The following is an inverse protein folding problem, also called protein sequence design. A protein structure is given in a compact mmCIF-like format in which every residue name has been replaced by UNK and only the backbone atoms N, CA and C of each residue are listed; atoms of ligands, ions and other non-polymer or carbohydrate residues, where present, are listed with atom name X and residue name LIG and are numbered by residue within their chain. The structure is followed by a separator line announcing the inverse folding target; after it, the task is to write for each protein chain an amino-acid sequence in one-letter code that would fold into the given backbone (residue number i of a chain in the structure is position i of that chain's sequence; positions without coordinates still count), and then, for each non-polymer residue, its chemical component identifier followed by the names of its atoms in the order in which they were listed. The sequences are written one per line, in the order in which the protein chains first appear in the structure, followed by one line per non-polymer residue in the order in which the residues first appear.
data_IF_351815321667
#
_entry.id   IF_351815321667
#
_cell.length_a   1.000
_cell.length_b   1.000
_cell.length_c   1.000
_cell.angle_alpha   90.00
_cell.angle_beta   90.00
_cell.angle_gamma   90.00
#
_symmetry.space_group_name_H-M   'P 1'
#
loop_
_entity.id
_entity.type
_entity.pdbx_description
1 polymer ?
#
# COMPACT_ATOMS: atom_id res chain seq x y z
N UNK A 1 -22.04 0.15 -11.40
CA UNK A 1 -20.68 1.41 -11.14
C UNK A 1 -20.83 0.90 -9.19
N UNK A 2 -19.25 0.11 -8.92
CA UNK A 2 -18.33 -0.43 -8.07
C UNK A 2 -18.05 1.16 -7.45
N UNK A 3 -18.50 1.77 -6.11
CA UNK A 3 -17.64 2.91 -5.77
C UNK A 3 -16.48 2.60 -5.42
N UNK A 4 -15.32 3.06 -5.64
CA UNK A 4 -13.84 3.06 -5.10
C UNK A 4 -13.92 3.64 -4.05
N UNK A 5 -14.02 2.68 -3.05
CA UNK A 5 -13.59 3.46 -1.46
C UNK A 5 -12.16 4.04 -1.32
N UNK A 6 -11.82 4.90 -0.83
CA UNK A 6 -10.50 5.16 0.04
C UNK A 6 -9.88 4.32 0.81
N UNK A 7 -8.25 4.28 0.74
CA UNK A 7 -8.02 3.29 1.69
C UNK A 7 -8.12 3.73 2.85
N UNK A 8 -8.53 3.26 4.46
CA UNK A 8 -8.49 3.66 5.33
C UNK A 8 -7.27 4.71 5.73
N UNK A 9 -5.84 4.07 6.01
CA UNK A 9 -4.74 5.15 6.46
C UNK A 9 -4.72 6.02 5.05
N UNK A 10 -5.45 6.63 4.03
CA UNK A 10 -5.65 7.87 3.20
C UNK A 10 -6.35 8.13 4.16
N UNK A 11 -7.64 7.75 4.43
CA UNK A 11 -8.54 7.97 5.00
C UNK A 11 -8.32 8.90 6.64
N UNK A 12 -7.66 8.65 7.12
CA UNK A 12 -7.25 8.83 8.77
C UNK A 12 -6.13 10.01 8.38
N UNK A 13 -4.88 9.89 7.34
CA UNK A 13 -4.23 11.09 6.82
C UNK A 13 -5.04 12.57 6.73
N UNK A 14 -6.14 12.31 5.97
CA UNK A 14 -6.92 13.32 5.80
C UNK A 14 -7.18 14.18 6.48
N UNK A 15 -8.21 13.06 7.71
CA UNK A 15 -8.68 13.47 8.73
C UNK A 15 -7.34 15.00 9.64
N UNK A 16 -6.29 14.19 9.72
CA UNK A 16 -5.54 14.64 10.55
C UNK A 16 -5.29 16.19 10.05
N UNK A 17 -4.75 16.06 8.50
CA UNK A 17 -4.58 17.27 8.18
C UNK A 17 -5.13 18.13 7.75
N UNK A 18 -6.90 17.59 7.53
CA UNK A 18 -8.00 19.12 7.84
C UNK A 18 -8.13 19.30 9.34
N UNK A 19 -7.93 18.56 9.84
CA UNK A 19 -7.66 18.73 11.69
C UNK A 19 -6.78 20.15 12.03
N UNK A 20 -5.30 19.45 11.57
CA UNK A 20 -4.50 20.98 11.39
C UNK A 20 -4.38 21.60 10.91
N UNK A 21 -4.96 21.72 9.43
CA UNK A 21 -5.04 22.87 8.34
C UNK A 21 -6.46 23.99 9.12
N UNK A 22 -7.40 23.28 9.94
CA UNK A 22 -8.53 24.12 10.08
C UNK A 22 -8.47 24.39 11.49
N UNK A 23 -8.00 23.44 12.45
CA UNK A 23 -8.07 23.72 14.10
C UNK A 23 -6.68 24.39 14.10
N UNK A 24 -5.56 23.87 13.90
CA UNK A 24 -4.41 24.00 14.29
C UNK A 24 -3.47 25.25 14.05
N UNK A 25 -3.62 25.48 12.57
CA UNK A 25 -3.50 26.67 11.89
C UNK A 25 -4.29 27.94 12.38
N UNK A 26 -5.56 27.94 12.67
CA UNK A 26 -6.90 28.78 12.77
C UNK A 26 -6.14 29.70 13.38
N UNK A 27 -5.78 29.88 14.48
CA UNK A 27 -4.74 31.00 15.20
C UNK A 27 -3.43 31.70 15.06
N UNK A 28 -3.06 30.82 14.27
CA UNK A 28 -1.50 30.89 13.96
C UNK A 28 -1.64 32.79 13.17
N UNK A 29 -0.44 33.12 13.49
CA UNK A 29 0.06 34.41 12.28
C UNK A 29 0.73 34.01 10.65
N UNK A 30 -0.45 33.51 9.90
CA UNK A 30 -0.33 33.17 9.03
C UNK A 30 0.24 34.38 7.72
N UNK A 31 1.16 34.28 7.15
CA UNK A 31 1.25 35.25 6.00
C UNK A 31 -0.61 35.13 5.00
N UNK A 32 -0.71 36.43 4.08
CA UNK A 32 -1.53 36.35 3.18
C UNK A 32 -1.92 35.03 2.68
N UNK A 33 -0.76 34.54 2.07
CA UNK A 33 -0.38 33.85 1.12
C UNK A 33 -0.56 32.28 1.96
N UNK A 34 0.12 32.18 3.08
CA UNK A 34 -0.32 30.92 3.43
C UNK A 34 -1.83 30.84 3.49
N UNK A 35 -2.20 31.22 4.13
CA UNK A 35 -3.83 31.36 4.77
C UNK A 35 -4.35 30.90 3.26
N UNK A 36 -4.25 31.77 2.05
CA UNK A 36 -5.21 31.07 0.70
C UNK A 36 -5.05 29.87 0.53
N UNK A 37 -3.33 29.72 0.54
CA UNK A 37 -3.42 27.97 0.66
C UNK A 37 -3.72 26.90 1.25
N UNK A 38 -3.71 27.26 2.66
CA UNK A 38 -4.79 26.54 3.90
C UNK A 38 -5.99 26.12 3.72
N UNK A 39 -6.83 27.85 2.92
CA UNK A 39 -8.07 27.41 2.28
C UNK A 39 -8.25 27.03 1.11
N UNK A 40 -7.71 26.83 0.27
CA UNK A 40 -7.15 26.34 -0.73
C UNK A 40 -7.27 24.25 -0.64
N UNK A 41 -6.32 24.04 0.40
CA UNK A 41 -6.26 22.70 0.48
C UNK A 41 -7.55 21.93 1.18
N UNK A 42 -7.94 22.81 2.08
CA UNK A 42 -8.86 22.76 2.77
C UNK A 42 -10.38 22.52 1.87
N UNK A 43 -10.55 23.43 0.81
CA UNK A 43 -11.60 23.04 0.07
C UNK A 43 -11.37 21.77 -0.94
N UNK A 44 -9.91 21.46 -1.35
CA UNK A 44 -9.70 20.15 -2.05
C UNK A 44 -10.29 18.80 -1.21
N UNK A 45 -9.93 19.11 -0.08
CA UNK A 45 -10.41 17.96 1.14
C UNK A 45 -11.81 17.51 1.02
N UNK A 46 -12.78 18.74 1.10
CA UNK A 46 -14.35 18.36 1.11
C UNK A 46 -14.40 18.03 -0.69
N UNK A 47 -13.74 18.24 -1.73
CA UNK A 47 -14.31 17.73 -2.75
C UNK A 47 -14.08 16.79 -3.21
N UNK A 48 -12.84 15.82 -2.42
CA UNK A 48 -12.08 14.61 -2.01
C UNK A 48 -13.53 14.08 -1.35
N UNK A 49 -13.78 14.72 -0.45
CA UNK A 49 -14.89 13.75 0.30
C UNK A 49 -16.33 13.37 -0.05
N UNK A 50 -16.62 14.26 -0.98
CA UNK A 50 -18.05 14.45 -2.11
C UNK A 50 -17.95 13.59 -3.13
N UNK A 51 -16.62 13.30 -3.29
CA UNK A 51 -16.27 12.55 -4.77
C UNK A 51 -16.31 11.09 -4.17
N UNK A 52 -15.55 10.72 -2.98
CA UNK A 52 -15.71 9.26 -2.16
C UNK A 52 -16.71 9.18 -1.31
N UNK A 53 -18.02 9.36 -1.63
CA UNK A 53 -19.01 9.19 -0.48
C UNK A 53 -18.63 9.29 1.16
N UNK A 54 -17.62 9.81 1.17
CA UNK A 54 -17.30 9.76 2.43
C UNK A 54 -18.04 9.60 3.96
N UNK A 55 -18.49 10.44 3.68
CA UNK A 55 -19.99 10.77 4.91
C UNK A 55 -21.06 9.19 4.71
N UNK A 56 -21.02 8.27 4.10
CA UNK A 56 -22.42 7.32 4.21
C UNK A 56 -21.58 6.30 3.91
N UNK A 57 -21.14 6.45 5.52
CA UNK A 57 -21.09 4.76 6.33
C UNK A 57 -22.34 4.89 6.61
N UNK A 58 -23.12 3.17 6.83
CA UNK A 58 -24.44 3.65 7.44
C UNK A 58 -24.13 3.29 8.92
N UNK A 59 -24.25 4.06 9.85
CA UNK A 59 -23.84 3.94 11.62
C UNK A 59 -25.04 2.53 11.43
N UNK A 60 -24.18 1.59 11.43
CA UNK A 60 -24.68 -0.15 11.97
C UNK A 60 -24.83 -0.38 13.30
N UNK A 61 -26.03 0.22 13.74
CA UNK A 61 -26.24 0.18 15.18
C UNK A 61 -26.60 1.13 16.32
N UNK A 62 -28.06 1.42 15.96
CA UNK A 62 -29.13 1.06 16.88
C UNK A 62 -30.29 1.61 16.41
N UNK A 63 -31.72 0.84 17.21
CA UNK A 63 -33.13 0.66 17.29
C UNK A 63 -33.89 0.52 15.95
N UNK A 64 -34.26 -0.74 15.99
CA UNK A 64 -35.57 -0.85 15.08
C UNK A 64 -36.79 -1.37 15.76
N UNK A 65 -37.42 -0.80 16.22
CA UNK A 65 -38.77 -1.47 17.45
C UNK A 65 -39.85 -1.99 16.22
N UNK A 66 -40.22 -2.96 17.04
CA UNK A 66 -41.53 -3.58 16.44
C UNK A 66 -42.96 -2.32 16.17
N UNK A 67 -43.11 -2.63 14.97
CA UNK A 67 -44.91 -2.54 14.85
C UNK A 67 -45.19 -2.21 13.41
N UNK A 68 -46.04 -3.31 13.20
CA UNK A 68 -47.09 -3.56 12.04
C UNK A 68 -47.33 -2.07 11.02
N UNK A 69 -47.67 -2.53 10.17
CA UNK A 69 -48.71 -3.60 9.13
C UNK A 69 -49.69 -2.96 8.33
N UNK A 70 -50.12 -3.77 7.06
CA UNK A 70 -51.11 -3.34 6.16
C UNK A 70 -50.56 -3.00 4.50
N UNK A 71 -51.10 -4.17 3.69
CA UNK A 71 -51.66 -4.29 2.87
C UNK A 71 -52.40 -3.15 1.89
N UNK A 72 -52.63 -4.02 0.86
CA UNK A 72 -53.59 -3.27 -0.68
C UNK A 72 -52.00 -3.34 -1.70
N UNK A 73 -52.30 -3.35 -3.29
CA UNK A 73 -53.41 -4.40 -3.88
C UNK A 73 -52.67 -4.57 -5.10
N UNK A 74 -53.03 -5.99 -5.94
CA UNK A 74 -53.64 -6.02 -7.46
C UNK A 74 -53.66 -5.03 -8.43
N UNK A 75 -52.98 -5.52 -9.44
CA UNK A 75 -53.75 -5.81 -10.97
C UNK A 75 -52.66 -5.60 -12.31
N UNK A 76 -52.58 -6.63 -12.89
CA UNK A 76 -52.62 -7.29 -14.28
C UNK A 76 -52.64 -6.16 -15.31
N UNK A 77 -51.86 -7.28 -16.25
CA UNK A 77 -52.12 -6.77 -17.95
C UNK A 77 -51.19 -6.24 -18.96
N UNK A 78 -50.28 -6.86 -19.74
CA UNK A 78 -49.97 -6.95 -21.22
C UNK A 78 -49.50 -6.14 -22.13
N UNK A 79 -48.27 -6.32 -23.09
CA UNK A 79 -48.18 -5.26 -24.04
C UNK A 79 -46.71 -5.43 -24.91
N UNK A 80 -46.95 -6.42 -25.68
CA UNK A 80 -45.88 -7.35 -26.53
C UNK A 80 -45.67 -6.09 -27.50
N UNK A 81 -44.44 -5.42 -27.57
CA UNK A 81 -44.17 -5.63 -29.27
C UNK A 81 -42.28 -5.19 -29.29
N UNK A 82 -41.37 -6.09 -29.86
CA UNK A 82 -40.22 -6.14 -30.05
C UNK A 82 -39.50 -5.32 -31.29
N UNK A 83 -38.64 -5.92 -31.85
CA UNK A 83 -37.04 -6.49 -31.61
C UNK A 83 -35.82 -5.92 -31.64
N UNK A 84 -35.45 -6.66 -31.41
CA UNK A 84 -33.44 -6.22 -31.60
C UNK A 84 -32.56 -5.21 -31.88
N UNK A 85 -31.33 -5.10 -31.05
CA UNK A 85 -30.14 -4.87 -31.16
C UNK A 85 -28.93 -5.09 -30.56
N UNK A 86 -28.01 -6.51 -30.83
CA UNK A 86 -26.70 -5.89 -30.61
C UNK A 86 -25.73 -4.85 -29.27
N UNK A 87 -25.09 -5.45 -28.44
CA UNK A 87 -24.56 -5.24 -27.39
C UNK A 87 -23.54 -5.76 -27.57
N UNK A 88 -22.59 -4.34 -28.86
CA UNK A 88 -21.03 -4.71 -28.65
C UNK A 88 -20.51 -4.51 -27.38
N UNK A 89 -19.93 -5.58 -27.20
CA UNK A 89 -18.72 -6.00 -25.99
C UNK A 89 -17.71 -5.49 -26.94
N UNK A 90 -17.29 -4.56 -26.75
CA UNK A 90 -15.44 -4.26 -27.20
C UNK A 90 -14.81 -5.15 -26.15
N UNK A 91 -14.05 -6.08 -27.01
CA UNK A 91 -12.95 -6.99 -26.82
C UNK A 91 -11.75 -6.25 -25.96
N UNK A 92 -11.81 -6.98 -25.27
CA UNK A 92 -10.79 -6.14 -24.44
C UNK A 92 -9.22 -7.81 -24.74
N UNK A 93 -8.41 -7.23 -24.64
CA UNK A 93 -7.53 -8.19 -25.22
C UNK A 93 -6.72 -9.04 -24.67
N UNK A 94 -6.74 -10.12 -24.40
CA UNK A 94 -5.66 -11.10 -23.54
C UNK A 94 -5.04 -10.60 -23.45
N UNK A 95 -4.33 -9.87 -22.61
CA UNK A 95 -3.24 -9.40 -22.23
C UNK A 95 -2.87 -10.01 -20.62
N UNK A 96 -2.14 -11.04 -20.73
CA UNK A 96 -1.93 -11.72 -19.18
C UNK A 96 -1.65 -10.69 -18.11
N UNK A 97 -2.74 -11.17 -16.98
CA UNK A 97 -3.08 -10.67 -15.74
C UNK A 97 -1.43 -10.88 -14.68
N UNK A 98 -0.48 -11.40 -15.51
CA UNK A 98 0.59 -12.29 -13.90
C UNK A 98 1.19 -11.04 -13.19
N UNK A 99 0.73 -9.82 -13.49
CA UNK A 99 1.91 -8.26 -13.06
C UNK A 99 0.85 -8.03 -11.84
N UNK A 100 -0.43 -8.19 -11.66
CA UNK A 100 -1.14 -7.28 -10.99
C UNK A 100 -1.89 -7.88 -9.32
N UNK A 101 -1.58 -9.20 -10.16
CA UNK A 101 -1.70 -10.14 -8.48
C UNK A 101 -1.00 -9.93 -7.49
N UNK A 102 0.19 -10.48 -7.51
CA UNK A 102 1.12 -10.28 -6.73
C UNK A 102 1.02 -8.87 -5.58
N UNK A 103 0.80 -8.00 -6.09
CA UNK A 103 1.12 -6.95 -5.26
C UNK A 103 -0.13 -6.86 -3.51
N UNK A 104 -1.48 -7.84 -3.73
CA UNK A 104 -2.11 -7.98 -2.72
C UNK A 104 -2.06 -9.20 -2.19
N UNK A 105 -1.39 -10.30 -2.27
CA UNK A 105 -1.20 -11.08 -1.55
C UNK A 105 -1.23 -11.60 -0.71
N UNK A 106 -1.98 -12.42 0.29
CA UNK A 106 -2.18 -12.60 1.89
C UNK A 106 -0.13 -13.02 2.52
N UNK A 107 0.32 -13.06 3.25
CA UNK A 107 1.19 -13.65 4.03
C UNK A 107 1.48 -15.16 3.58
N UNK A 108 0.27 -15.83 3.72
CA UNK A 108 0.52 -17.16 3.87
C UNK A 108 0.41 -17.98 2.13
N UNK A 109 -0.33 -16.43 1.32
CA UNK A 109 -0.52 -16.83 -0.10
C UNK A 109 0.38 -16.77 -1.27
N UNK A 110 1.78 -16.27 -0.41
CA UNK A 110 2.88 -16.06 -1.14
C UNK A 110 3.64 -17.32 -1.45
N UNK A 111 3.82 -17.35 -2.59
CA UNK A 111 4.97 -19.01 -3.12
C UNK A 111 6.07 -17.83 -4.15
N UNK A 112 7.33 -18.95 -3.97
CA UNK A 112 8.82 -18.45 -4.28
C UNK A 112 9.05 -17.74 -3.51
N UNK A 113 9.08 -18.21 -1.63
CA UNK A 113 9.92 -17.69 -1.13
C UNK A 113 10.85 -17.67 -0.88
N UNK A 114 12.07 -16.26 -0.65
CA UNK A 114 13.62 -16.79 -0.43
C UNK A 114 13.94 -16.48 0.91
N UNK A 115 13.20 -15.45 1.12
CA UNK A 115 13.50 -15.43 3.36
C UNK A 115 12.17 -14.79 3.64
N UNK A 116 11.65 -14.96 4.72
CA UNK A 116 10.60 -14.50 5.71
C UNK A 116 11.07 -14.66 7.13
N UNK A 117 9.95 -13.57 7.81
CA UNK A 117 10.24 -13.61 9.65
C UNK A 117 10.30 -12.52 10.01
N UNK A 118 9.93 -11.86 10.99
CA UNK A 118 9.43 -10.84 12.26
C UNK A 118 11.06 -9.94 11.64
N UNK A 119 10.70 -8.60 11.04
CA UNK A 119 11.44 -7.60 11.43
C UNK A 119 10.96 -6.15 12.17
N UNK A 120 11.79 -5.65 12.76
CA UNK A 120 11.30 -4.34 13.62
C UNK A 120 11.83 -3.40 11.93
N UNK A 121 10.81 -2.71 11.60
CA UNK A 121 10.53 -1.85 10.05
C UNK A 121 10.34 -0.30 10.72
N UNK A 122 11.24 0.44 10.36
CA UNK A 122 11.11 1.89 10.74
C UNK A 122 9.53 2.70 9.98
N UNK A 123 9.12 3.19 11.13
CA UNK A 123 8.28 4.09 10.53
C UNK A 123 8.61 5.10 9.71
N UNK A 124 8.18 5.65 8.41
CA UNK A 124 8.47 6.47 7.43
C UNK A 124 8.24 8.30 8.26
N UNK A 125 6.64 7.88 9.10
CA UNK A 125 6.19 9.43 9.85
C UNK A 125 7.23 9.20 11.14
N UNK A 126 7.38 10.54 11.63
CA UNK A 126 8.06 10.47 12.99
C UNK A 126 6.36 10.84 13.65
N UNK A 127 5.72 9.40 14.22
CA UNK A 127 4.61 9.02 14.58
C UNK A 127 4.77 10.14 15.96
N UNK A 128 4.49 11.16 16.18
CA UNK A 128 4.02 11.59 17.34
C UNK A 128 3.70 10.70 18.90
N UNK A 129 3.21 9.77 18.67
CA UNK A 129 2.30 9.17 19.76
C UNK A 129 2.83 7.31 19.43
N UNK A 130 3.88 7.50 18.52
CA UNK A 130 4.03 5.99 18.25
C UNK A 130 5.40 5.40 18.06
N UNK A 131 5.67 4.17 18.23
CA UNK A 131 7.02 3.75 18.29
C UNK A 131 7.48 3.84 17.04
N UNK A 132 8.58 4.45 16.74
CA UNK A 132 9.44 4.93 15.94
C UNK A 132 9.63 3.84 14.91
N UNK A 133 9.79 2.37 15.62
CA UNK A 133 10.65 1.02 14.88
C UNK A 133 8.87 0.06 15.30
N UNK A 134 8.46 -0.65 14.13
CA UNK A 134 6.82 -1.18 14.24
C UNK A 134 7.39 -2.80 13.50
N UNK A 135 7.10 -3.64 14.69
CA UNK A 135 6.97 -4.81 14.27
C UNK A 135 6.45 -5.49 13.13
N UNK A 136 6.48 -6.36 12.10
CA UNK A 136 6.03 -6.46 10.73
C UNK A 136 6.47 -7.88 10.40
N UNK A 137 5.84 -8.41 9.46
CA UNK A 137 6.22 -9.43 9.08
C UNK A 137 6.81 -9.50 7.86
N UNK A 138 7.74 -9.79 7.55
CA UNK A 138 8.56 -9.30 6.28
C UNK A 138 8.50 -10.70 5.61
N UNK A 139 8.41 -10.58 4.03
CA UNK A 139 9.19 -11.86 3.21
C UNK A 139 8.97 -11.26 1.58
N UNK A 140 10.59 -11.84 1.59
CA UNK A 140 11.20 -11.67 0.02
C UNK A 140 10.98 -12.84 -0.83
N UNK A 141 10.13 -12.09 -1.96
CA UNK A 141 9.37 -13.49 -2.93
C UNK A 141 9.87 -12.44 -4.66
N UNK A 142 10.37 -13.31 -5.32
CA UNK A 142 10.18 -12.86 -6.61
C UNK A 142 10.28 -11.69 -7.12
N UNK A 143 11.66 -11.11 -6.13
CA UNK A 143 12.24 -9.54 -6.48
C UNK A 143 11.61 -8.82 -5.85
N UNK A 144 10.60 -9.26 -5.10
CA UNK A 144 9.64 -7.90 -4.52
C UNK A 144 9.68 -8.32 -3.04
N UNK A 145 9.67 -6.88 -2.16
CA UNK A 145 10.05 -7.37 -0.56
C UNK A 145 8.79 -7.02 0.16
N UNK A 146 7.67 -7.97 0.50
CA UNK A 146 6.75 -7.30 0.81
C UNK A 146 6.74 -7.04 2.54
N UNK A 147 6.21 -6.46 3.68
CA UNK A 147 5.95 -6.42 4.52
C UNK A 147 4.65 -6.15 5.51
N UNK A 148 4.02 -7.17 6.61
CA UNK A 148 2.52 -7.43 6.83
C UNK A 148 2.59 -7.24 8.13
N UNK A 149 1.58 -6.51 8.76
CA UNK A 149 0.77 -6.51 10.25
C UNK A 149 1.49 -7.77 11.18
N UNK A 150 1.18 -9.00 10.35
CA UNK A 150 1.41 -10.42 11.04
C UNK A 150 1.72 -11.17 10.15
N UNK A 151 1.99 -12.52 10.45
CA UNK A 151 2.48 -13.65 9.68
C UNK A 151 1.08 -14.18 8.81
N UNK A 152 -0.22 -13.66 9.47
CA UNK A 152 -1.60 -14.21 8.97
C UNK A 152 -2.47 -13.26 8.29
N UNK A 153 -1.50 -12.08 7.89
CA UNK A 153 -2.08 -10.81 7.44
C UNK A 153 -2.80 -11.29 6.31
N UNK A 154 -3.90 -10.61 5.51
CA UNK A 154 -4.39 -10.91 3.95
C UNK A 154 -4.09 -9.95 3.28
N UNK A 155 -3.13 -8.92 3.20
CA UNK A 155 -2.87 -7.90 2.83
C UNK A 155 -1.43 -7.32 3.06
N UNK A 156 -0.77 -6.96 2.44
CA UNK A 156 0.49 -6.65 2.84
C UNK A 156 -0.05 -4.89 3.17
N UNK A 157 0.48 -4.62 4.66
CA UNK A 157 0.55 -3.12 4.99
C UNK A 157 1.52 -2.47 4.05
N UNK A 158 2.63 -2.99 2.76
CA UNK A 158 3.11 -2.71 2.03
C UNK A 158 4.25 -3.74 1.07
N UNK A 159 4.70 -3.08 -0.43
CA UNK A 159 5.19 -4.39 -1.20
C UNK A 159 6.02 -2.85 -1.94
N UNK A 160 7.21 -3.62 -2.62
CA UNK A 160 7.99 -2.94 -3.34
C UNK A 160 8.91 -3.47 -3.84
N UNK A 161 9.48 -3.35 -4.95
CA UNK A 161 10.35 -3.95 -5.96
C UNK A 161 11.88 -3.76 -5.24
N UNK A 162 12.93 -4.47 -5.28
CA UNK A 162 13.84 -4.39 -5.02
C UNK A 162 15.00 -4.27 -5.56
N UNK A 163 14.54 -4.68 -6.91
CA UNK A 163 15.30 -3.74 -8.92
C UNK A 163 15.70 -2.11 -8.23
N UNK A 164 16.86 -2.18 -8.18
CA UNK A 164 17.60 -0.33 -8.09
C UNK A 164 17.74 -0.25 -6.59
N UNK A 165 17.87 -1.27 -5.64
CA UNK A 165 18.16 -0.87 -4.60
C UNK A 165 19.75 -1.56 -4.11
N UNK A 166 20.38 -0.98 -3.42
CA UNK A 166 21.69 -1.54 -2.72
C UNK A 166 21.39 -1.64 -1.17
N UNK A 167 21.51 -3.40 -0.84
CA UNK A 167 21.57 -3.63 0.93
C UNK A 167 22.62 -3.21 1.69
N UNK A 168 22.37 -2.93 2.96
CA UNK A 168 23.78 -3.34 3.65
C UNK A 168 23.16 -3.51 5.44
N UNK A 169 24.74 -3.49 6.18
CA UNK A 169 24.41 -3.27 7.52
C UNK A 169 24.42 -1.79 7.54
N UNK A 170 23.87 -1.60 9.09
CA UNK A 170 23.58 -0.52 9.19
C UNK A 170 23.39 0.11 10.92
N UNK A 171 25.06 0.01 11.70
CA UNK A 171 24.65 0.46 12.82
C UNK A 171 24.52 1.82 13.82
N UNK A 172 24.76 3.00 12.61
CA UNK A 172 24.13 3.92 13.01
C UNK A 172 22.98 4.36 12.90
N UNK A 173 21.69 3.52 12.90
CA UNK A 173 20.41 3.55 12.93
C UNK A 173 19.90 3.16 14.34
N UNK A 174 20.08 2.66 14.90
CA UNK A 174 20.17 2.75 16.58
C UNK A 174 21.24 3.04 17.61
N UNK A 175 20.55 3.77 18.42
CA UNK A 175 21.59 3.75 19.86
C UNK A 175 21.68 2.54 20.79
N UNK A 176 20.85 2.10 20.85
CA UNK A 176 20.75 1.11 21.59
C UNK A 176 21.56 -0.53 21.60
N UNK A 177 21.43 -0.93 22.08
CA UNK A 177 21.95 -2.58 21.92
C UNK A 177 21.71 -3.65 20.89
N UNK A 178 20.72 -2.93 20.29
CA UNK A 178 20.14 -3.34 18.78
C UNK A 178 20.48 -2.90 17.64
N UNK A 179 21.78 -1.48 17.59
CA UNK A 179 22.28 -1.18 16.42
C UNK A 179 23.29 -2.27 15.44
N UNK A 180 23.64 -3.25 16.27
CA UNK A 180 24.45 -4.07 15.00
C UNK A 180 23.51 -5.11 14.54
N UNK A 181 22.24 -5.42 14.90
CA UNK A 181 20.93 -5.73 13.93
C UNK A 181 20.57 -4.94 13.34
N UNK A 182 21.19 -4.05 13.11
CA UNK A 182 20.38 -3.33 12.19
C UNK A 182 20.56 -3.74 10.16
N UNK A 183 19.80 -2.71 9.87
CA UNK A 183 20.17 -3.43 7.71
C UNK A 183 19.17 -2.03 7.11
N UNK A 184 19.62 -1.34 6.24
CA UNK A 184 18.86 -1.19 5.29
C UNK A 184 18.61 -1.17 4.01
N UNK A 185 17.95 -0.85 3.10
CA UNK A 185 17.61 -0.72 1.54
C UNK A 185 17.62 0.57 1.28
N UNK A 186 18.29 0.57 0.42
CA UNK A 186 18.88 2.26 -0.18
C UNK A 186 18.56 2.20 -1.39
N UNK A 187 18.24 3.30 -2.18
CA UNK A 187 18.42 3.67 -3.12
C UNK A 187 18.52 5.69 -4.16
N UNK A 188 18.43 4.98 -5.35
CA UNK A 188 18.98 7.05 -5.49
C UNK A 188 18.04 7.57 -5.82
N UNK A 189 17.09 7.09 -6.43
CA UNK A 189 15.41 7.47 -6.91
C UNK A 189 14.26 7.18 -6.22
N UNK A 190 14.73 6.23 -5.17
CA UNK A 190 13.52 5.59 -4.23
C UNK A 190 13.69 5.81 -2.48
N UNK A 191 12.81 6.15 -1.83
CA UNK A 191 12.94 5.93 -0.86
C UNK A 191 13.60 4.89 -0.30
N UNK A 192 14.29 4.64 1.03
CA UNK A 192 14.97 3.90 1.64
C UNK A 192 14.33 3.34 2.58
N UNK A 193 14.39 2.04 3.49
CA UNK A 193 14.26 0.76 4.36
C UNK A 193 14.75 0.75 5.10
N UNK A 194 14.35 0.78 6.47
CA UNK A 194 15.42 1.07 7.44
C UNK A 194 14.55 -0.60 8.19
N UNK A 195 15.47 -1.43 9.09
CA UNK A 195 15.20 -2.57 9.66
C UNK A 195 15.94 -2.88 10.48
N UNK A 196 15.36 -3.87 11.33
CA UNK A 196 16.49 -4.46 12.76
C UNK A 196 15.85 -5.63 12.79
N UNK A 197 16.89 -6.47 12.67
CA UNK A 197 16.83 -7.89 13.36
C UNK A 197 16.87 -8.13 14.77
N UNK A 198 16.01 -9.86 14.82
CA UNK A 198 16.25 -10.20 16.38
C UNK A 198 17.62 -9.95 17.03
N UNK A 199 18.59 -10.57 16.02
CA UNK A 199 19.95 -10.35 16.66
C UNK A 199 21.12 -9.86 14.84
N UNK A 200 22.13 -9.87 15.18
CA UNK A 200 22.91 -9.03 14.02
C UNK A 200 23.77 -10.96 13.36
N UNK A 201 23.49 -11.78 13.21
CA UNK A 201 23.54 -12.89 12.62
C UNK A 201 22.50 -13.26 11.95
N UNK A 202 20.98 -13.07 11.97
CA UNK A 202 20.00 -13.20 11.35
C UNK A 202 19.93 -11.90 10.37
N UNK A 203 20.48 -10.26 10.85
CA UNK A 203 20.30 -9.24 10.22
C UNK A 203 21.76 -9.67 9.13
N UNK A 204 22.58 -10.19 9.12
CA UNK A 204 23.67 -10.70 8.02
C UNK A 204 22.89 -11.36 7.13
N UNK A 205 22.18 -12.67 7.50
CA UNK A 205 21.60 -13.39 6.81
C UNK A 205 20.69 -12.60 5.92
N UNK A 206 19.61 -11.62 6.28
CA UNK A 206 18.52 -10.95 5.22
C UNK A 206 20.01 -10.22 4.30
N UNK A 207 20.52 -8.80 4.76
CA UNK A 207 21.50 -8.47 3.96
C UNK A 207 21.90 -9.72 2.90
N UNK A 208 22.51 -10.53 2.84
CA UNK A 208 22.95 -11.50 2.39
C UNK A 208 22.13 -12.57 1.62
N UNK A 209 21.00 -12.89 1.76
CA UNK A 209 19.81 -13.43 0.83
C UNK A 209 19.82 -12.12 -0.21
N UNK A 210 19.16 -10.91 0.53
CA UNK A 210 18.50 -10.09 -0.31
C UNK A 210 20.04 -9.66 -1.54
N UNK A 211 20.92 -9.34 -0.84
CA UNK A 211 22.37 -8.77 -1.68
C UNK A 211 22.52 -10.24 -2.47
N UNK A 212 22.41 -11.11 -2.55
CA UNK A 212 22.51 -12.12 -3.61
C UNK A 212 21.33 -11.93 -4.75
N UNK A 213 19.99 -11.88 -4.40
CA UNK A 213 18.94 -11.55 -5.34
C UNK A 213 19.12 -10.20 -6.09
N UNK A 214 19.56 -9.34 -5.46
CA UNK A 214 19.98 -8.07 -6.31
C UNK A 214 20.84 -8.28 -7.42
N UNK A 215 21.96 -8.94 -7.07
CA UNK A 215 22.92 -9.58 -7.92
C UNK A 215 23.13 -10.02 -9.19
N UNK A 216 22.11 -11.74 -8.81
CA UNK A 216 21.27 -12.26 -10.03
C UNK A 216 19.96 -11.12 -10.76
N UNK A 217 19.07 -10.46 -10.22
CA UNK A 217 18.32 -9.48 -11.55
C UNK A 217 19.22 -8.66 -12.07
N UNK A 218 20.47 -7.90 -11.62
CA UNK A 218 21.34 -7.28 -12.62
C UNK A 218 21.98 -7.44 -13.62
N UNK A 219 22.07 -9.43 -13.21
CA UNK A 219 23.24 -10.29 -14.24
C UNK A 219 21.81 -11.15 -15.82
N UNK A 220 20.59 -10.13 -15.80
CA UNK A 220 20.11 -10.56 -17.03
C UNK A 220 20.50 -10.03 -18.32
N UNK A 221 21.12 -9.45 -18.53
CA UNK A 221 22.01 -8.73 -19.50
C UNK A 221 22.43 -9.98 -20.21
N UNK A 222 21.56 -10.58 -21.30
CA UNK A 222 22.13 -12.36 -21.87
C UNK A 222 23.72 -11.11 -22.99
N UNK A 223 24.76 -11.61 -22.69
CA UNK A 223 25.92 -10.55 -23.86
C UNK A 223 25.08 -11.79 -24.87
N UNK A 224 25.15 -11.16 -26.10
CA UNK A 224 24.92 -11.42 -27.27
C UNK A 224 26.34 -12.02 -27.92
N UNK A 225 26.68 -13.14 -27.70
CA UNK A 225 28.33 -13.60 -28.19
C UNK A 225 27.97 -13.02 -30.01
N UNK A 226 28.70 -11.82 -30.22
CA UNK A 226 28.75 -11.54 -31.81
C UNK A 226 29.83 -12.79 -32.50
N UNK A 227 28.95 -13.48 -33.13
CA UNK A 227 29.91 -14.29 -34.00
C UNK A 227 31.00 -13.92 -35.12
N UNK A 228 32.21 -13.71 -34.69
CA UNK A 228 33.41 -13.71 -35.60
C UNK A 228 33.30 -13.99 -36.78
N UNK A 229 32.78 -13.06 -37.87
CA UNK A 229 32.93 -13.45 -39.38
C UNK A 229 34.39 -13.92 -39.35
N UNK A 230 34.81 -15.07 -39.59
CA UNK A 230 36.63 -15.23 -39.89
C UNK A 230 36.64 -15.09 -41.08
N UNK A 231 37.61 -13.88 -41.72
CA UNK A 231 37.93 -13.83 -43.01
C UNK A 231 39.56 -14.73 -43.41
#
# INVERSE_FOLDING_TARGET
MQAVALPEEIRWLMEDAEEFLGEGLRNENLSATARDHRDHILRGFQQVKTRYYWDIQPQGGDQAESYLGQDSSDDNQSGTHGPSLTSDAPFLPDYQDEGVEDLLKGAQELDNIIKQGYLEKKSKDHSFFGSEWQKRWCVVSRGLFYYYANEKSKQPKGTFLIKGYSVRMAPYLRKDSKKESCFELTSQDRRSYEFTAANPAEARDWVDQISFLLKDLSSLTIPCEEEEEEE
#
